data_IF_108718936772
#
_entry.id   IF_108718936772
#
_cell.length_a   1.000
_cell.length_b   1.000
_cell.length_c   1.000
_cell.angle_alpha   90.00
_cell.angle_beta   90.00
_cell.angle_gamma   90.00
#
_symmetry.space_group_name_H-M   'P 1'
#
loop_
_entity.id
_entity.type
_entity.pdbx_description
1 polymer ?
#
# COMPACT_ATOMS: atom_id res chain seq x y z
N UNK A 1 4.09 -12.13 -1.00
CA UNK A 1 2.90 -11.12 -1.70
C UNK A 1 1.62 -11.17 -1.11
N UNK A 2 1.42 -10.26 0.10
CA UNK A 2 0.36 -10.07 0.75
C UNK A 2 -0.71 -9.18 -0.44
N UNK A 3 -1.94 -9.11 -0.71
CA UNK A 3 -2.85 -7.88 -1.45
C UNK A 3 -2.43 -6.49 -1.53
N UNK A 4 -1.95 -6.47 0.25
CA UNK A 4 -1.69 -5.05 0.82
C UNK A 4 -0.76 -4.60 -0.29
N UNK A 5 0.44 -5.77 -0.63
CA UNK A 5 1.51 -4.78 -0.96
C UNK A 5 1.08 -3.96 -2.51
N UNK A 6 0.34 -3.54 -2.91
CA UNK A 6 -0.66 -3.33 -4.14
C UNK A 6 -1.08 -2.15 -4.13
N UNK A 7 -1.94 -1.69 -2.56
CA UNK A 7 -2.63 -0.94 -2.96
C UNK A 7 -2.24 0.74 -2.56
N UNK A 8 -2.35 1.33 -3.11
CA UNK A 8 -1.63 3.12 -2.64
C UNK A 8 -2.13 3.46 -1.45
N UNK A 9 -3.60 3.18 -1.35
CA UNK A 9 -4.09 3.73 -0.38
C UNK A 9 -4.14 3.04 0.72
N UNK A 10 -4.19 1.75 0.99
CA UNK A 10 -3.68 0.78 2.13
C UNK A 10 -2.24 1.47 3.02
N UNK A 11 -1.17 1.94 1.60
CA UNK A 11 -0.30 2.68 2.19
C UNK A 11 0.02 3.96 2.63
N UNK A 12 -0.81 4.83 2.05
CA UNK A 12 -1.36 6.03 1.80
C UNK A 12 -2.11 6.09 3.99
N UNK A 13 -3.23 4.94 3.94
CA UNK A 13 -3.87 4.84 4.82
C UNK A 13 -2.55 4.54 6.59
N UNK A 14 -1.71 3.54 5.93
CA UNK A 14 -0.35 3.16 7.09
C UNK A 14 0.54 4.41 7.60
N UNK A 15 0.72 5.29 6.40
CA UNK A 15 1.44 6.34 6.86
C UNK A 15 0.41 7.70 7.83
N UNK A 16 -0.65 7.58 7.50
CA UNK A 16 -1.45 8.24 8.19
C UNK A 16 -1.45 7.80 9.98
N UNK A 17 -1.90 6.37 10.04
CA UNK A 17 -1.15 6.24 11.36
C UNK A 17 -0.18 5.98 11.45
N UNK A 18 0.63 6.33 11.01
CA UNK A 18 2.19 6.30 11.94
C UNK A 18 2.17 7.42 11.80
N UNK A 19 2.11 8.43 11.12
CA UNK A 19 2.07 10.02 11.60
C UNK A 19 1.18 10.61 13.00
N UNK A 20 -0.02 10.13 13.05
CA UNK A 20 -0.85 10.00 14.06
C UNK A 20 -0.04 9.52 15.56
N UNK A 21 0.76 8.48 15.13
CA UNK A 21 1.23 8.20 17.25
C UNK A 21 2.62 9.10 16.90
N UNK A 22 3.00 9.53 15.81
CA UNK A 22 4.46 10.26 16.07
C UNK A 22 3.57 11.87 16.55
N UNK A 23 2.58 12.34 16.18
CA UNK A 23 1.92 13.45 16.91
C UNK A 23 1.63 13.30 18.54
N UNK A 24 0.72 12.19 18.49
CA UNK A 24 0.52 11.57 19.78
C UNK A 24 1.66 11.80 20.92
N UNK A 25 2.91 11.08 20.57
CA UNK A 25 4.24 10.74 20.87
C UNK A 25 4.43 12.40 21.40
N UNK A 26 4.42 13.67 20.18
CA UNK A 26 5.02 15.22 20.60
C UNK A 26 3.89 15.55 21.41
N UNK A 27 2.93 15.23 21.59
CA UNK A 27 2.03 15.48 22.53
C UNK A 27 2.40 15.46 24.11
N UNK A 28 2.48 14.17 24.31
CA UNK A 28 3.32 13.96 25.58
C UNK A 28 4.55 14.30 25.69
N UNK A 29 5.73 15.02 24.52
CA UNK A 29 6.71 15.30 25.02
C UNK A 29 6.23 17.04 25.44
N UNK A 30 5.40 17.56 24.66
CA UNK A 30 4.77 19.20 25.18
C UNK A 30 4.32 18.98 26.97
N UNK A 31 3.53 17.70 27.19
CA UNK A 31 3.00 17.56 28.40
C UNK A 31 4.25 17.34 29.45
N UNK A 32 4.89 15.98 29.34
CA UNK A 32 6.19 16.22 30.16
C UNK A 32 7.38 17.49 30.05
N UNK A 33 7.42 18.23 29.33
CA UNK A 33 8.00 19.85 29.16
C UNK A 33 7.32 20.85 30.33
N UNK A 34 5.95 20.54 29.88
CA UNK A 34 4.91 21.59 31.04
C UNK A 34 5.39 20.73 32.41
N UNK A 35 5.38 19.88 33.07
CA UNK A 35 5.62 19.41 34.42
C UNK A 35 7.05 19.57 34.59
N UNK A 36 8.22 19.56 34.04
CA UNK A 36 9.17 19.44 34.18
C UNK A 36 9.65 18.26 34.03
N UNK A 37 9.33 17.40 33.48
CA UNK A 37 10.21 16.28 33.25
C UNK A 37 10.60 15.75 32.55
N UNK A 38 11.81 16.04 32.48
CA UNK A 38 12.72 16.00 31.18
C UNK A 38 12.99 14.57 30.73
N UNK A 39 13.07 13.52 31.70
CA UNK A 39 13.12 12.11 31.46
C UNK A 39 12.28 11.40 30.59
N UNK A 40 10.80 11.89 30.99
CA UNK A 40 10.04 11.53 29.68
C UNK A 40 9.93 12.37 28.73
N UNK A 41 10.13 13.60 28.48
CA UNK A 41 10.15 14.32 27.23
C UNK A 41 11.33 14.23 26.23
N UNK A 42 12.44 13.28 26.77
CA UNK A 42 13.36 12.61 25.93
C UNK A 42 13.12 11.93 25.41
N UNK A 43 12.39 10.54 25.99
CA UNK A 43 11.90 9.27 25.55
C UNK A 43 10.79 9.79 24.64
N UNK A 44 9.86 10.43 24.94
CA UNK A 44 9.01 10.74 23.93
C UNK A 44 9.19 10.99 22.65
N UNK A 45 10.64 11.87 22.93
CA UNK A 45 10.90 12.28 21.68
C UNK A 45 11.84 11.78 20.75
N UNK A 46 12.59 10.45 21.79
CA UNK A 46 13.48 9.50 20.75
C UNK A 46 12.08 8.61 20.19
N UNK A 47 10.98 8.20 20.88
CA UNK A 47 9.63 7.45 20.00
C UNK A 47 9.72 8.06 18.94
N UNK A 48 9.13 9.63 18.67
CA UNK A 48 8.89 10.12 17.91
C UNK A 48 9.45 9.74 16.51
N UNK A 49 11.03 10.23 17.21
CA UNK A 49 11.99 10.17 15.76
C UNK A 49 12.11 8.93 15.41
N UNK A 50 12.25 8.16 15.90
CA UNK A 50 12.63 6.67 15.78
C UNK A 50 11.67 6.37 14.60
N UNK A 51 9.75 6.28 15.25
CA UNK A 51 8.75 5.74 13.74
C UNK A 51 9.09 6.37 12.85
N UNK A 52 9.65 7.61 12.77
CA UNK A 52 9.97 8.72 11.77
C UNK A 52 10.84 7.89 10.80
N UNK A 53 11.92 7.77 11.11
CA UNK A 53 12.81 7.34 10.52
C UNK A 53 12.94 5.86 10.08
N UNK A 54 12.26 5.13 10.81
CA UNK A 54 12.46 3.82 10.32
C UNK A 54 10.88 3.41 9.50
N UNK A 55 9.63 4.40 9.61
CA UNK A 55 8.38 3.95 9.26
C UNK A 55 8.15 4.86 7.38
N UNK A 56 8.37 6.22 7.92
CA UNK A 56 8.44 7.29 7.24
C UNK A 56 9.05 7.85 6.23
N UNK A 57 10.79 8.43 6.75
CA UNK A 57 11.43 8.82 6.05
C UNK A 57 13.03 8.48 6.42
N UNK A 58 13.87 8.46 5.66
CA UNK A 58 15.15 7.95 5.90
C UNK A 58 15.74 6.77 4.81
N UNK A 59 17.35 6.79 4.76
CA UNK A 59 17.46 5.75 4.39
C UNK A 59 17.30 4.39 4.75
N UNK A 60 16.33 3.30 3.78
CA UNK A 60 15.79 2.08 4.44
C UNK A 60 14.66 1.91 5.47
N UNK A 61 13.82 3.08 5.03
CA UNK A 61 12.14 3.04 5.78
C UNK A 61 11.55 2.17 5.02
N UNK A 62 10.70 1.61 5.83
CA UNK A 62 9.88 0.90 4.90
C UNK A 62 9.08 1.49 4.14
N UNK A 63 8.24 2.60 4.15
CA UNK A 63 7.07 3.05 3.32
C UNK A 63 7.68 3.35 2.60
N UNK A 64 9.01 4.18 2.35
CA UNK A 64 10.15 4.24 1.00
C UNK A 64 10.06 3.40 0.41
N UNK A 65 10.84 2.45 1.06
CA UNK A 65 10.94 1.60 -0.20
C UNK A 65 9.94 1.01 -0.67
N UNK A 66 8.63 0.92 -0.22
CA UNK A 66 7.22 0.56 -1.02
C UNK A 66 7.11 1.71 -1.76
N UNK A 67 6.96 2.66 -1.83
CA UNK A 67 6.72 4.08 -2.60
C UNK A 67 7.71 4.17 -4.27
N UNK A 68 9.34 3.66 -3.92
CA UNK A 68 10.09 2.89 -4.95
C UNK A 68 9.61 1.91 -5.37
N UNK A 69 9.51 0.59 -4.55
CA UNK A 69 8.74 -0.34 -6.01
C UNK A 69 7.55 -0.43 -6.32
N UNK A 70 6.72 0.38 -5.72
CA UNK A 70 5.39 0.54 -6.51
C UNK A 70 5.09 0.45 -7.65
N UNK A 71 6.43 1.46 -8.72
CA UNK A 71 5.92 1.52 -10.10
C UNK A 71 6.31 0.52 -11.25
N UNK A 72 7.71 -0.20 -10.69
CA UNK A 72 7.99 -1.61 -10.75
C UNK A 72 6.56 -2.77 -10.72
N UNK A 73 6.22 -3.00 -9.71
CA UNK A 73 5.08 -3.55 -9.18
C UNK A 73 3.92 -3.44 -10.29
N UNK A 74 3.38 -2.63 -10.29
CA UNK A 74 2.43 -1.90 -11.13
C UNK A 74 2.79 -2.47 -12.53
N UNK A 75 4.01 -2.31 -13.22
CA UNK A 75 4.38 -2.73 -14.18
C UNK A 75 4.40 -4.02 -14.80
N UNK A 76 4.93 -4.40 -13.43
CA UNK A 76 5.05 -6.25 -13.91
C UNK A 76 3.67 -6.62 -13.42
N UNK A 77 2.49 -6.41 -13.02
CA UNK A 77 0.84 -6.35 -12.73
C UNK A 77 0.55 -6.47 -14.43
N UNK A 78 0.96 -5.51 -14.68
CA UNK A 78 0.24 -4.94 -15.98
C UNK A 78 0.20 -5.89 -17.28
N UNK A 79 1.72 -6.33 -17.08
CA UNK A 79 2.45 -7.36 -18.25
C UNK A 79 1.93 -8.41 -17.81
N UNK A 80 1.99 -8.86 -16.52
CA UNK A 80 1.65 -10.36 -16.55
C UNK A 80 0.13 -10.80 -16.30
N UNK A 81 -0.73 -9.48 -16.54
CA UNK A 81 -1.73 -9.80 -17.19
C UNK A 81 -2.20 -10.21 -18.34
N UNK A 82 -2.15 -11.74 -18.86
CA UNK A 82 -2.49 -11.92 -20.48
C UNK A 82 -3.20 -10.97 -21.52
N UNK A 83 -2.77 -10.10 -22.26
CA UNK A 83 -3.82 -9.57 -23.05
C UNK A 83 -5.04 -10.26 -23.39
N UNK A 84 -6.54 -9.30 -22.88
CA UNK A 84 -7.27 -10.03 -22.76
C UNK A 84 -7.50 -11.26 -23.45
N UNK A 85 -7.88 -12.37 -23.13
CA UNK A 85 -8.35 -13.72 -23.86
C UNK A 85 -9.11 -12.92 -25.11
N UNK A 86 -8.72 -12.66 -25.81
CA UNK A 86 -9.10 -11.65 -26.70
C UNK A 86 -10.10 -12.61 -28.13
N UNK A 87 -11.11 -12.86 -28.04
CA UNK A 87 -12.29 -13.01 -28.78
C UNK A 87 -12.40 -14.22 -29.31
N UNK A 88 -11.64 -15.78 -29.07
CA UNK A 88 -11.43 -16.25 -29.23
C UNK A 88 -12.88 -17.84 -29.14
N UNK A 89 -12.80 -16.85 -27.80
CA UNK A 89 -13.77 -17.97 -26.65
C UNK A 89 -15.80 -17.57 -26.87
N UNK A 90 -15.69 -16.55 -27.45
CA UNK A 90 -16.91 -16.40 -28.38
C UNK A 90 -17.64 -16.67 -29.47
N UNK A 91 -16.49 -18.11 -30.42
CA UNK A 91 -16.90 -18.58 -31.68
C UNK A 91 -17.10 -19.82 -31.06
N UNK A 92 -16.97 -20.24 -30.21
CA UNK A 92 -16.94 -21.80 -29.98
C UNK A 92 -18.88 -21.93 -29.86
N UNK A 93 -19.21 -22.05 -31.07
CA UNK A 93 -20.72 -23.15 -30.67
C UNK A 93 -21.08 -24.13 -30.53
N UNK A 94 -19.68 -25.07 -30.27
CA UNK A 94 -19.64 -26.47 -29.59
C UNK A 94 -20.97 -27.21 -28.23
N UNK A 95 -20.90 -25.56 -27.82
CA UNK A 95 -22.10 -25.92 -26.63
C UNK A 95 -23.24 -25.78 -27.17
N UNK A 96 -23.73 -25.16 -28.13
CA UNK A 96 -25.54 -24.99 -28.89
C UNK A 96 -25.07 -26.62 -29.25
N UNK A 97 -25.80 -27.72 -28.53
CA UNK A 97 -26.49 -29.20 -29.11
C UNK A 97 -27.75 -28.86 -30.07
N UNK A 98 -27.79 -27.81 -31.20
CA UNK A 98 -28.49 -28.49 -32.41
C UNK A 98 -28.05 -27.87 -33.23
N UNK A 99 -27.83 -28.92 -34.22
CA UNK A 99 -27.62 -27.85 -35.80
C UNK A 99 -28.73 -28.08 -36.28
N UNK A 100 -29.12 -27.08 -37.81
CA UNK A 100 -27.64 -25.92 -37.58
C UNK A 100 -28.43 -24.69 -37.35
N UNK A 101 -27.50 -24.41 -36.22
CA UNK A 101 -27.31 -22.61 -35.97
C UNK A 101 -28.14 -21.79 -36.93
N UNK A 102 -29.29 -21.20 -37.15
CA UNK A 102 -29.92 -20.53 -37.85
C UNK A 102 -29.80 -19.07 -38.19
N UNK A 103 -28.73 -18.25 -37.35
CA UNK A 103 -28.01 -17.06 -37.55
C UNK A 103 -26.71 -16.26 -38.64
N UNK A 104 -26.70 -17.69 -39.22
CA UNK A 104 -25.79 -17.34 -40.60
C UNK A 104 -26.09 -16.71 -41.97
N UNK A 105 -26.46 -15.26 -41.41
CA UNK A 105 -26.96 -14.54 -42.48
C UNK A 105 -26.63 -13.05 -42.65
#
# INVERSE_FOLDING_TARGET
MTDYDRDPEALAWARTKVQHEIDRANQFVASATTVGDQDAADRWSFAARHLRRTLIGGEGCVMGRFDERLPELHRAVDNALPAAVDRAVRRDHSLCGAEPCSDCR
#
